data_IF_125854235793
#
_entry.id   IF_125854235793
#
_cell.length_a   1.000
_cell.length_b   1.000
_cell.length_c   1.000
_cell.angle_alpha   90.00
_cell.angle_beta   90.00
_cell.angle_gamma   90.00
#
_symmetry.space_group_name_H-M   'P 1'
#
loop_
_entity.id
_entity.type
_entity.pdbx_description
1 polymer ?
#
# COMPACT_ATOMS: atom_id res chain seq x y z
N UNK A 1 17.13 -10.27 -30.59
CA UNK A 1 15.46 -9.78 -31.10
C UNK A 1 15.08 -9.08 -29.97
N UNK A 2 14.76 -10.09 -29.11
CA UNK A 2 13.85 -9.42 -27.40
C UNK A 2 14.44 -8.42 -27.22
N UNK A 3 15.71 -7.67 -27.03
CA UNK A 3 16.32 -6.80 -26.29
C UNK A 3 16.13 -5.67 -27.50
N UNK A 4 16.39 -5.55 -28.67
CA UNK A 4 15.75 -4.84 -29.31
C UNK A 4 14.21 -3.96 -29.10
N UNK A 5 13.55 -5.21 -29.05
CA UNK A 5 11.93 -5.46 -29.23
C UNK A 5 11.52 -4.52 -27.61
N UNK A 6 11.76 -4.57 -26.63
CA UNK A 6 12.27 -4.21 -25.56
C UNK A 6 12.00 -2.62 -25.59
N UNK A 7 13.25 -2.58 -25.99
CA UNK A 7 13.82 -1.22 -26.08
C UNK A 7 13.00 -0.28 -27.32
N UNK A 8 12.40 -0.93 -28.21
CA UNK A 8 11.59 0.30 -28.98
C UNK A 8 10.10 0.27 -27.89
N UNK A 9 9.33 -0.43 -27.49
CA UNK A 9 8.22 -0.96 -27.35
C UNK A 9 7.88 0.02 -25.65
N UNK A 10 9.09 -0.79 -24.66
CA UNK A 10 8.96 -0.08 -23.52
C UNK A 10 10.13 1.09 -23.14
N UNK A 11 10.87 1.75 -24.07
CA UNK A 11 11.25 2.89 -24.20
C UNK A 11 12.59 2.69 -23.04
N UNK A 12 12.46 1.39 -22.75
CA UNK A 12 13.87 1.46 -21.81
C UNK A 12 15.58 1.31 -22.73
N UNK A 13 15.91 2.23 -22.03
CA UNK A 13 17.40 2.48 -22.01
C UNK A 13 18.52 1.53 -22.26
N UNK A 14 19.33 1.65 -22.84
CA UNK A 14 20.31 0.18 -22.19
C UNK A 14 20.90 0.34 -20.43
N UNK A 15 21.38 1.28 -20.45
CA UNK A 15 22.03 1.87 -19.10
C UNK A 15 21.07 1.46 -17.72
N UNK A 16 19.48 1.29 -18.03
CA UNK A 16 18.67 2.10 -17.13
C UNK A 16 17.90 0.55 -16.70
N UNK A 17 18.16 -0.74 -17.60
CA UNK A 17 17.72 -1.96 -17.54
C UNK A 17 17.68 -2.75 -15.95
N UNK A 18 18.59 -2.31 -15.66
CA UNK A 18 19.11 -2.69 -13.75
C UNK A 18 18.34 -2.12 -12.82
N UNK A 19 17.98 -0.78 -12.83
CA UNK A 19 17.19 0.09 -12.20
C UNK A 19 15.79 -0.29 -12.38
N UNK A 20 15.52 -0.41 -13.65
CA UNK A 20 14.17 -1.06 -13.95
C UNK A 20 13.77 -2.05 -13.37
N UNK A 21 14.69 -2.92 -13.46
CA UNK A 21 14.82 -4.81 -13.22
C UNK A 21 14.64 -4.46 -11.47
N UNK A 22 15.31 -3.93 -10.46
CA UNK A 22 15.13 -3.42 -9.20
C UNK A 22 13.93 -2.96 -8.90
N UNK A 23 13.50 -1.64 -8.91
CA UNK A 23 12.33 -0.91 -9.11
C UNK A 23 10.87 -2.22 -8.80
N UNK A 24 11.06 -2.80 -10.39
CA UNK A 24 10.15 -4.25 -10.99
C UNK A 24 10.11 -5.07 -9.66
N UNK A 25 11.25 -5.50 -9.27
CA UNK A 25 11.48 -6.65 -8.44
C UNK A 25 10.67 -6.28 -6.64
N UNK A 26 11.37 -5.23 -6.53
CA UNK A 26 10.83 -4.79 -5.19
C UNK A 26 9.17 -4.34 -5.14
N UNK A 27 8.55 -3.71 -6.25
CA UNK A 27 7.14 -3.52 -6.52
C UNK A 27 6.56 -5.13 -6.59
N UNK A 28 7.29 -5.90 -6.98
CA UNK A 28 6.75 -6.95 -7.01
C UNK A 28 6.32 -7.63 -5.48
N UNK A 29 7.64 -7.98 -4.90
CA UNK A 29 8.01 -8.05 -3.41
C UNK A 29 6.98 -7.71 -2.66
N UNK A 30 6.84 -5.96 -2.58
CA UNK A 30 5.68 -5.59 -1.69
C UNK A 30 4.40 -5.79 -2.29
N UNK A 31 3.98 -6.01 -3.42
CA UNK A 31 2.59 -6.48 -3.76
C UNK A 31 2.51 -7.33 -3.71
N UNK A 32 3.34 -8.70 -3.50
CA UNK A 32 3.35 -9.94 -2.41
C UNK A 32 3.04 -10.00 -1.33
N UNK A 33 3.58 -9.25 -0.50
CA UNK A 33 3.56 -9.15 0.82
C UNK A 33 2.47 -8.20 1.81
N UNK A 34 1.72 -7.37 0.51
CA UNK A 34 0.39 -6.79 0.47
C UNK A 34 -0.57 -7.25 0.18
N UNK A 35 -0.80 -8.42 -0.89
CA UNK A 35 -1.79 -9.77 -1.18
C UNK A 35 -1.92 -10.42 -0.26
N UNK A 36 -0.80 -11.09 1.02
CA UNK A 36 -0.43 -11.95 1.34
C UNK A 36 -1.63 -11.01 2.48
N UNK A 37 -1.09 -10.42 3.45
CA UNK A 37 -1.34 -9.72 4.30
C UNK A 37 -3.08 -9.16 4.09
N UNK A 38 -3.16 -8.62 2.85
CA UNK A 38 -4.44 -8.82 2.35
C UNK A 38 -5.66 -9.79 3.04
N UNK A 39 -5.19 -10.97 2.08
CA UNK A 39 -5.99 -12.26 2.01
C UNK A 39 -6.05 -13.17 3.64
N UNK A 40 -4.74 -12.95 3.97
CA UNK A 40 -4.66 -13.39 5.60
C UNK A 40 -5.89 -12.38 6.74
N UNK A 41 -5.34 -11.50 6.66
CA UNK A 41 -5.90 -10.59 8.25
C UNK A 41 -7.57 -10.42 7.36
N UNK A 42 -8.57 -10.35 6.13
CA UNK A 42 -9.25 -10.37 5.86
C UNK A 42 -10.15 -11.84 6.31
N UNK A 43 -9.43 -12.62 5.77
CA UNK A 43 -10.01 -13.73 6.44
C UNK A 43 -9.81 -14.28 7.81
N UNK A 44 -9.26 -14.18 8.77
CA UNK A 44 -8.79 -13.84 9.87
C UNK A 44 -9.94 -13.54 10.65
N UNK A 45 -10.33 -11.86 10.45
CA UNK A 45 -11.14 -10.95 10.38
C UNK A 45 -12.79 -11.81 10.45
N UNK A 46 -13.27 -11.89 9.30
CA UNK A 46 -14.15 -12.48 8.70
C UNK A 46 -14.14 -14.09 9.68
N UNK A 47 -14.01 -14.80 9.72
CA UNK A 47 -14.47 -15.67 10.14
C UNK A 47 -14.46 -15.78 11.89
N UNK A 48 -14.12 -14.66 12.26
CA UNK A 48 -14.49 -14.43 13.63
C UNK A 48 -15.18 -13.34 14.08
N UNK A 49 -15.40 -12.28 13.59
CA UNK A 49 -16.39 -11.25 13.53
C UNK A 49 -17.57 -11.71 12.50
N UNK A 50 -17.40 -11.98 11.34
CA UNK A 50 -17.97 -11.63 10.20
C UNK A 50 -18.46 -10.58 9.92
N UNK A 51 -18.67 -10.26 8.20
CA UNK A 51 -18.82 -9.36 7.34
C UNK A 51 -19.70 -8.44 8.31
N UNK A 52 -20.58 -8.17 9.03
CA UNK A 52 -21.39 -7.68 9.08
C UNK A 52 -20.68 -6.19 9.93
N UNK A 53 -19.65 -6.28 10.38
CA UNK A 53 -18.65 -5.16 11.30
C UNK A 53 -17.57 -4.70 10.47
N UNK A 54 -17.36 -5.25 8.75
CA UNK A 54 -16.67 -4.29 7.38
C UNK A 54 -17.14 -2.49 7.76
N UNK A 55 -18.34 -2.64 7.41
CA UNK A 55 -18.53 -0.81 7.20
C UNK A 55 -17.74 0.05 8.61
N UNK A 56 -18.03 -0.54 9.93
CA UNK A 56 -16.99 -0.05 11.04
C UNK A 56 -15.86 -0.25 10.98
N UNK A 57 -15.53 -1.36 10.64
CA UNK A 57 -13.84 -0.68 9.90
C UNK A 57 -13.26 -0.12 9.25
N UNK A 58 -14.25 0.01 7.62
CA UNK A 58 -13.50 1.10 6.93
C UNK A 58 -13.89 2.55 7.45
N UNK A 59 -14.67 3.04 8.68
CA UNK A 59 -14.65 4.06 9.17
C UNK A 59 -13.26 4.25 10.02
N UNK A 60 -12.64 3.29 10.70
CA UNK A 60 -11.93 2.91 12.03
C UNK A 60 -10.61 3.04 11.04
N UNK A 61 -10.06 2.60 9.87
CA UNK A 61 -9.43 2.35 8.64
C UNK A 61 -9.51 4.16 8.34
N UNK A 62 -10.45 4.50 8.33
CA UNK A 62 -10.34 5.84 7.54
C UNK A 62 -9.56 7.01 8.46
N UNK A 63 -9.60 6.68 10.01
CA UNK A 63 -9.34 7.54 10.97
C UNK A 63 -7.57 7.01 11.45
N UNK A 64 -7.25 5.29 11.02
CA UNK A 64 -6.43 5.30 10.92
C UNK A 64 -5.44 5.92 10.22
N UNK A 65 -6.08 6.02 8.57
CA UNK A 65 -4.91 6.33 7.65
C UNK A 65 -5.27 8.28 7.80
N UNK A 66 -5.89 9.06 8.87
CA UNK A 66 -5.52 9.93 8.40
C UNK A 66 -4.35 10.38 9.97
N UNK A 67 -4.34 9.63 11.15
CA UNK A 67 -3.25 9.52 11.64
C UNK A 67 -2.01 9.06 11.32
N UNK A 68 -2.17 7.56 10.70
CA UNK A 68 -0.66 7.41 9.67
C UNK A 68 -0.24 8.08 8.66
N UNK A 69 -1.27 9.06 8.47
CA UNK A 69 -0.54 9.82 6.68
C UNK A 69 -0.63 11.35 7.60
N UNK A 70 -0.58 11.33 9.17
CA UNK A 70 -0.24 12.94 9.51
C UNK A 70 0.90 13.05 10.22
N UNK A 71 1.62 11.13 10.89
CA UNK A 71 2.56 10.92 11.33
C UNK A 71 3.48 10.88 10.16
N UNK A 72 3.50 10.38 8.91
CA UNK A 72 3.89 9.65 7.58
C UNK A 72 4.61 11.16 7.35
N UNK A 73 3.82 12.26 6.78
CA UNK A 73 3.83 13.35 6.74
C UNK A 73 4.98 14.09 7.73
N UNK A 74 5.41 13.96 8.78
CA UNK A 74 5.94 14.76 9.37
C UNK A 74 7.46 13.80 9.61
N UNK A 75 7.48 12.91 8.94
CA UNK A 75 8.75 12.09 9.22
C UNK A 75 9.83 12.14 7.86
N UNK A 76 8.37 11.96 6.45
CA UNK A 76 8.74 11.61 5.65
C UNK A 76 10.24 12.28 4.82
N UNK A 77 10.61 14.19 4.90
CA UNK A 77 11.00 14.95 4.34
C UNK A 77 12.36 14.94 5.04
N UNK A 78 12.24 14.12 6.63
CA UNK A 78 13.37 14.19 7.28
C UNK A 78 14.42 13.17 7.18
N UNK A 79 13.76 11.89 6.68
CA UNK A 79 14.50 10.54 6.87
C UNK A 79 14.60 10.11 5.44
N UNK A 80 15.76 9.86 4.91
CA UNK A 80 15.90 9.43 3.35
C UNK A 80 15.13 8.27 3.25
N UNK A 81 14.63 8.36 2.03
CA UNK A 81 13.40 7.39 1.40
C UNK A 81 14.22 5.95 1.64
N UNK A 82 15.56 5.43 1.35
CA UNK A 82 15.47 3.64 1.80
C UNK A 82 15.47 3.84 3.13
N UNK A 83 16.13 4.63 4.42
CA UNK A 83 15.61 4.28 5.59
C UNK A 83 14.54 4.33 6.08
N UNK A 84 13.63 5.05 5.82
CA UNK A 84 12.53 5.14 5.92
C UNK A 84 11.37 3.71 5.33
N UNK A 85 12.10 3.35 3.76
CA UNK A 85 11.71 2.21 3.30
C UNK A 85 11.80 0.89 4.63
N UNK A 86 13.03 0.91 5.03
CA UNK A 86 13.62 -0.46 6.31
C UNK A 86 12.71 0.20 7.41
N UNK A 87 12.31 1.01 7.78
CA UNK A 87 11.85 1.31 9.05
C UNK A 87 10.06 0.79 9.21
N UNK A 88 9.42 1.16 8.31
CA UNK A 88 8.45 0.99 7.64
C UNK A 88 8.15 -0.85 7.60
N UNK A 89 9.10 -1.69 6.76
CA UNK A 89 9.16 -2.74 6.85
C UNK A 89 9.47 -3.66 8.16
N UNK A 90 10.56 -3.38 9.21
CA UNK A 90 10.26 -3.58 10.15
C UNK A 90 9.80 -3.03 10.86
N UNK A 91 9.21 -2.04 11.29
CA UNK A 91 7.98 -1.47 12.57
C UNK A 91 6.84 -2.31 11.70
N UNK A 92 6.41 -2.92 10.84
CA UNK A 92 5.35 -3.69 10.63
C UNK A 92 5.64 -5.21 10.46
N UNK A 93 6.58 -5.42 9.88
CA UNK A 93 7.01 -6.89 10.69
C UNK A 93 7.27 -7.11 11.93
N UNK A 94 7.45 -6.49 12.99
CA UNK A 94 7.98 -6.40 14.39
C UNK A 94 6.31 -6.86 15.02
N UNK A 95 5.30 -5.55 14.87
CA UNK A 95 4.08 -5.35 14.90
C UNK A 95 3.32 -7.38 14.11
N UNK A 96 3.22 -7.27 13.02
CA UNK A 96 2.59 -8.83 13.09
C UNK A 96 3.08 -9.79 13.15
N UNK A 97 4.72 -10.05 13.91
CA UNK A 97 5.40 -11.23 14.45
C UNK A 97 4.59 -11.29 16.36
N UNK A 98 4.43 -9.60 16.31
CA UNK A 98 4.15 -9.68 17.76
C UNK A 98 2.76 -9.82 18.03
N UNK A 99 1.59 -9.50 16.97
CA UNK A 99 0.59 -10.19 17.17
C UNK A 99 0.20 -11.42 16.68
N UNK A 100 1.21 -12.33 15.75
CA UNK A 100 1.19 -13.69 16.14
C UNK A 100 1.38 -14.25 17.51
N UNK A 101 2.37 -13.63 17.79
CA UNK A 101 2.82 -14.74 19.31
C UNK A 101 1.30 -14.27 20.34
N UNK A 102 1.18 -12.74 20.13
CA UNK A 102 -0.11 -12.27 20.95
C UNK A 102 -1.24 -14.07 20.86
N UNK A 103 -1.29 -14.15 19.59
CA UNK A 103 -2.39 -15.15 18.86
C UNK A 103 -2.66 -16.08 19.56
N UNK A 104 -0.86 -16.89 19.67
CA UNK A 104 -0.71 -18.33 20.33
C UNK A 104 -0.73 -18.00 21.76
N UNK A 105 -0.25 -17.31 22.25
CA UNK A 105 -0.38 -17.05 24.23
C UNK A 105 -2.04 -16.61 24.20
N UNK A 106 -2.87 -15.75 23.86
CA UNK A 106 -3.57 -15.19 24.23
C UNK A 106 -4.68 -14.89 23.28
N UNK A 107 -6.34 -15.02 24.31
CA UNK A 107 -6.87 -15.22 23.47
C UNK A 107 -8.11 -13.85 23.13
N UNK A 108 -6.72 -13.41 22.83
CA UNK A 108 -7.43 -11.30 22.60
C UNK A 108 -8.26 -11.49 21.33
N UNK A 109 -9.19 -11.45 21.29
CA UNK A 109 -10.33 -11.82 19.89
C UNK A 109 -10.08 -10.31 19.26
N UNK A 110 -9.52 -8.83 20.37
CA UNK A 110 -9.34 -7.35 19.40
C UNK A 110 -8.05 -7.69 18.52
N UNK A 111 -7.14 -8.63 18.24
CA UNK A 111 -5.99 -8.73 17.72
C UNK A 111 -6.82 -8.77 15.99
N UNK A 112 -7.66 -9.49 15.79
CA UNK A 112 -7.82 -9.98 13.92
C UNK A 112 -8.85 -8.64 13.63
N UNK A 113 -9.04 -7.42 14.33
CA UNK A 113 -9.54 -6.08 14.17
C UNK A 113 -8.31 -5.47 13.96
N UNK A 114 -7.17 -5.54 14.96
CA UNK A 114 -6.12 -4.51 15.02
C UNK A 114 -5.38 -4.97 13.66
N UNK A 115 -5.23 -6.45 13.40
CA UNK A 115 -4.34 -7.00 12.22
C UNK A 115 -5.10 -6.50 10.77
N UNK A 116 -5.94 -6.34 10.53
CA UNK A 116 -7.20 -6.11 9.64
C UNK A 116 -7.07 -4.39 9.40
N UNK A 117 -6.79 -3.81 10.18
CA UNK A 117 -6.46 -2.11 10.24
C UNK A 117 -5.19 -2.12 10.18
N UNK A 118 -4.31 -2.71 10.79
CA UNK A 118 -2.40 -2.74 10.15
C UNK A 118 -2.68 -2.85 8.59
N UNK A 119 -3.14 -3.47 8.11
CA UNK A 119 -3.06 -4.18 6.95
C UNK A 119 -3.62 -3.55 5.91
N UNK A 120 -4.71 -2.22 5.92
CA UNK A 120 -5.04 -1.55 5.68
C UNK A 120 -4.75 -0.01 5.36
N UNK A 121 -4.35 0.31 6.32
CA UNK A 121 -3.05 1.62 6.90
C UNK A 121 -2.14 1.18 6.35
N UNK A 122 -1.10 -0.09 6.63
CA UNK A 122 0.18 -0.10 6.02
C UNK A 122 0.33 0.29 4.30
N UNK A 123 -1.10 -0.79 3.64
CA UNK A 123 -1.25 -0.66 1.85
C UNK A 123 -0.88 0.57 1.61
N UNK A 124 -1.72 1.39 2.15
CA UNK A 124 -1.73 2.67 1.47
C UNK A 124 -0.89 3.79 1.69
N UNK A 125 0.37 3.25 2.85
CA UNK A 125 1.42 3.95 3.29
C UNK A 125 2.87 3.53 2.61
N UNK A 126 2.68 2.41 2.12
CA UNK A 126 3.89 1.47 1.03
C UNK A 126 3.56 1.67 -0.34
N UNK A 127 2.04 2.09 -0.75
CA UNK A 127 1.33 2.82 -1.68
C UNK A 127 2.50 3.97 -2.27
N UNK A 128 2.18 5.05 -1.20
CA UNK A 128 2.59 6.02 -1.13
C UNK A 128 3.92 6.45 -0.79
N UNK A 129 4.78 5.58 -0.32
CA UNK A 129 6.34 5.63 -0.11
C UNK A 129 6.99 5.19 -0.86
N UNK A 130 6.29 4.33 -1.94
CA UNK A 130 7.05 3.70 -3.42
C UNK A 130 7.13 4.37 -4.22
N UNK A 131 6.01 5.49 -4.11
CA UNK A 131 6.30 6.27 -5.49
C UNK A 131 6.83 7.61 -4.71
N UNK A 132 7.16 7.70 -3.78
CA UNK A 132 8.06 8.79 -3.06
C UNK A 132 9.31 8.61 -3.61
N UNK A 133 9.33 6.62 -3.22
CA UNK A 133 10.56 6.49 -3.33
C UNK A 133 11.58 6.51 -4.51
N UNK A 134 10.36 5.68 -5.80
CA UNK A 134 10.75 6.11 -6.85
C UNK A 134 11.21 7.50 -7.56
N UNK A 135 10.37 8.52 -7.06
CA UNK A 135 10.57 9.60 -7.52
C UNK A 135 11.90 10.38 -6.69
N UNK A 136 12.29 9.54 -5.29
CA UNK A 136 13.66 10.45 -5.28
C UNK A 136 15.19 9.47 -5.69
N UNK A 137 14.29 8.58 -6.49
CA UNK A 137 16.06 7.27 -6.60
C UNK A 137 15.97 8.20 -8.16
N UNK A 138 14.89 7.84 -9.01
CA UNK A 138 15.04 8.18 -10.73
C UNK A 138 14.68 10.06 -11.03
N UNK A 139 15.29 9.84 -11.97
CA UNK A 139 15.04 11.31 -12.77
C UNK A 139 13.86 11.67 -13.61
N UNK A 140 13.26 12.82 -13.61
CA UNK A 140 11.85 12.86 -13.69
C UNK A 140 11.39 12.80 -14.91
N UNK A 141 12.00 12.12 -15.85
CA UNK A 141 11.87 11.87 -17.50
C UNK A 141 12.02 10.34 -17.09
N UNK A 142 13.12 9.67 -16.34
CA UNK A 142 12.82 8.28 -16.72
C UNK A 142 11.72 7.54 -15.43
N UNK A 143 11.48 8.58 -14.50
CA UNK A 143 10.27 8.00 -13.78
C UNK A 143 8.94 7.87 -14.40
N UNK A 144 8.51 9.43 -15.22
CA UNK A 144 7.38 9.14 -16.27
C UNK A 144 7.44 8.02 -16.92
N UNK A 145 8.62 7.56 -17.51
CA UNK A 145 7.92 6.46 -18.57
C UNK A 145 8.33 5.26 -18.30
N UNK A 146 8.98 5.09 -16.73
CA UNK A 146 9.41 3.90 -16.24
C UNK A 146 8.28 3.05 -15.26
N UNK A 147 7.47 4.54 -14.96
CA UNK A 147 6.34 3.91 -14.04
C UNK A 147 5.27 2.91 -14.33
N UNK A 148 4.84 2.75 -15.63
CA UNK A 148 3.84 1.76 -15.76
C UNK A 148 4.33 0.54 -15.50
N UNK A 149 5.49 0.48 -16.32
CA UNK A 149 6.13 -0.65 -16.22
C UNK A 149 6.39 -1.54 -14.80
N UNK A 150 6.94 -0.71 -14.03
CA UNK A 150 6.91 -0.75 -12.19
C UNK A 150 6.30 -0.85 -11.62
N UNK A 151 4.87 -0.25 -11.99
CA UNK A 151 3.67 -0.21 -11.34
C UNK A 151 2.88 -1.53 -11.68
N UNK A 152 3.18 -1.82 -12.82
CA UNK A 152 2.78 -3.70 -13.36
C UNK A 152 3.41 -4.61 -12.27
N UNK A 153 4.58 -4.04 -11.36
CA UNK A 153 4.95 -5.30 -10.36
C UNK A 153 3.89 -5.64 -9.56
N UNK A 154 3.33 -4.72 -9.05
CA UNK A 154 2.24 -4.54 -7.94
C UNK A 154 1.29 -5.72 -8.23
N UNK A 155 0.66 -5.28 -9.31
CA UNK A 155 -0.26 -6.07 -9.70
C UNK A 155 0.39 -7.89 -9.99
N UNK A 156 1.56 -8.18 -10.40
CA UNK A 156 2.13 -8.92 -10.44
C UNK A 156 2.52 -9.87 -9.52
N UNK A 157 2.47 -8.90 -8.20
CA UNK A 157 2.92 -9.60 -6.90
C UNK A 157 1.07 -10.08 -6.26
N UNK A 158 0.76 -9.43 -6.39
CA UNK A 158 -1.11 -9.72 -5.90
C UNK A 158 -1.61 -10.83 -6.93
N UNK A 159 -1.13 -10.91 -7.79
CA UNK A 159 -1.24 -12.21 -8.04
C UNK A 159 -0.79 -13.65 -8.14
N UNK A 160 0.59 -13.37 -7.73
CA UNK A 160 1.46 -14.54 -7.07
C UNK A 160 1.23 -14.46 -5.61
N UNK A 161 0.74 -13.49 -5.44
CA UNK A 161 0.15 -13.73 -3.24
C UNK A 161 -1.43 -14.70 -3.70
N UNK A 162 -1.97 -14.39 -4.41
CA UNK A 162 -3.17 -15.17 -4.50
C UNK A 162 -3.26 -16.89 -4.67
N UNK A 163 -2.24 -16.99 -5.63
CA UNK A 163 -1.59 -18.06 -5.85
C UNK A 163 -0.98 -18.94 -4.81
N UNK A 164 -0.02 -18.21 -4.10
CA UNK A 164 0.71 -18.71 -2.84
C UNK A 164 -0.30 -18.74 -1.40
N UNK A 165 -1.25 -18.43 -1.33
CA UNK A 165 -2.07 -18.24 -0.68
C UNK A 165 -2.96 -19.85 -0.85
N UNK A 166 -3.17 -20.09 -1.96
CA UNK A 166 -4.09 -21.14 -2.25
C UNK A 166 -3.13 -22.48 -1.48
N UNK A 167 -1.85 -22.74 -2.17
CA UNK A 167 -0.90 -23.31 -2.02
C UNK A 167 -0.59 -23.31 0.09
N UNK A 168 -0.24 -22.21 0.36
CA UNK A 168 0.28 -21.98 1.95
C UNK A 168 -1.06 -22.54 2.90
N UNK A 169 -2.67 -22.58 2.45
CA UNK A 169 -3.57 -23.27 2.95
C UNK A 169 -3.38 -24.85 3.08
N UNK A 170 -2.66 -25.59 2.26
CA UNK A 170 -2.48 -26.68 2.18
C UNK A 170 -1.64 -27.24 2.79
N UNK A 171 -0.37 -26.52 3.58
CA UNK A 171 0.40 -26.50 4.59
C UNK A 171 0.87 -25.94 6.08
N UNK A 172 -0.21 -24.85 5.75
CA UNK A 172 0.23 -24.16 7.00
C UNK A 172 -1.40 -23.42 7.42
N UNK A 173 -1.35 -23.38 8.73
CA UNK A 173 -2.65 -23.41 9.48
C UNK A 173 -2.96 -21.45 9.27
N UNK A 174 -4.13 -20.78 9.44
CA UNK A 174 -4.11 -19.61 9.14
C UNK A 174 -3.61 -18.68 9.95
N UNK A 175 -2.97 -18.88 10.89
CA UNK A 175 -2.67 -17.68 12.02
C UNK A 175 -0.96 -18.11 11.52
N UNK A 176 -0.17 -19.23 11.12
CA UNK A 176 0.98 -19.43 10.82
C UNK A 176 1.12 -18.86 9.37
N UNK A 177 -0.02 -18.65 8.48
CA UNK A 177 0.12 -17.96 7.32
C UNK A 177 1.39 -16.44 7.51
N UNK A 178 0.55 -15.87 8.36
CA UNK A 178 1.16 -14.83 8.81
C UNK A 178 2.72 -14.56 8.57
N UNK A 179 3.36 -15.49 8.36
CA UNK A 179 4.76 -15.77 8.17
C UNK A 179 5.24 -15.42 6.98
N UNK A 180 4.44 -15.58 5.85
CA UNK A 180 4.43 -15.18 4.46
C UNK A 180 4.49 -14.04 4.12
N UNK A 181 3.63 -12.95 5.06
CA UNK A 181 3.69 -11.69 4.84
C UNK A 181 5.23 -11.13 5.04
N UNK A 182 5.18 -11.69 6.58
CA UNK A 182 6.62 -11.11 7.07
C UNK A 182 7.73 -11.32 6.09
N UNK A 183 7.81 -12.77 5.48
CA UNK A 183 8.99 -12.94 4.70
C UNK A 183 9.50 -12.43 3.83
N UNK A 184 7.70 -11.67 2.79
CA UNK A 184 7.93 -11.09 1.74
C UNK A 184 8.46 -9.90 2.24
N UNK A 185 8.02 -9.21 3.13
CA UNK A 185 8.17 -7.59 3.44
C UNK A 185 9.96 -7.61 3.49
N UNK A 186 10.35 -8.77 4.79
CA UNK A 186 11.41 -8.37 4.99
C UNK A 186 12.27 -8.71 3.58
N UNK A 187 12.43 -9.21 2.60
CA UNK A 187 12.82 -10.01 1.26
C UNK A 187 12.89 -8.73 0.48
N UNK A 188 11.67 -7.73 0.52
CA UNK A 188 11.83 -6.75 -0.29
C UNK A 188 12.53 -5.72 0.90
N UNK A 189 12.75 -5.71 2.11
CA UNK A 189 14.30 -4.50 2.78
C UNK A 189 15.36 -5.00 2.27
N UNK A 190 15.34 -6.80 2.35
CA UNK A 190 17.29 -6.68 1.73
C UNK A 190 17.03 -6.50 0.50
N UNK A 191 16.75 -6.45 -0.24
CA UNK A 191 16.34 -6.24 -2.14
C UNK A 191 16.88 -4.90 -1.30
N UNK A 192 16.31 -3.77 -0.85
CA UNK A 192 16.69 -2.25 -0.91
C UNK A 192 17.94 -2.09 -0.27
N UNK A 193 18.35 -2.75 1.22
CA UNK A 193 19.73 -2.89 1.64
C UNK A 193 20.70 -3.07 0.87
N UNK A 194 20.80 -4.16 -0.34
CA UNK A 194 21.54 -4.37 -0.92
C UNK A 194 21.82 -3.87 -2.39
N UNK A 195 20.88 -2.69 -3.22
CA UNK A 195 20.95 -1.89 -3.91
C UNK A 195 21.55 -0.82 -3.44
N UNK A 196 21.28 -0.23 -2.45
CA UNK A 196 21.69 1.08 -1.59
C UNK A 196 22.99 0.85 -1.18
N UNK A 197 23.88 -0.68 -0.99
CA UNK A 197 24.95 -0.57 -0.14
C UNK A 197 25.35 -0.60 -1.57
N UNK A 198 25.32 -1.05 -2.64
CA UNK A 198 26.16 -0.63 -3.97
C UNK A 198 25.93 0.68 -4.55
N UNK A 199 25.07 1.40 -4.53
CA UNK A 199 24.58 2.73 -5.32
C UNK A 199 24.39 3.75 -4.27
N UNK A 200 24.73 3.90 -3.04
CA UNK A 200 24.74 5.17 -2.32
C UNK A 200 23.42 5.52 -1.98
N UNK A 201 22.85 6.32 -1.16
CA UNK A 201 21.99 6.76 -0.76
C UNK A 201 21.18 7.59 -2.14
N UNK A 202 19.62 7.55 -1.99
CA UNK A 202 19.04 7.95 -2.89
C UNK A 202 19.88 9.13 -3.77
N UNK A 203 19.71 10.11 -4.64
CA UNK A 203 20.52 10.47 -5.59
C UNK A 203 19.68 11.82 -5.50
N UNK A 204 18.49 11.92 -5.67
CA UNK A 204 17.73 12.95 -5.83
C UNK A 204 17.22 13.67 -4.28
N UNK A 205 17.44 13.26 -3.15
CA UNK A 205 16.71 13.49 -2.06
C UNK A 205 17.73 14.37 -1.01
N UNK A 206 16.71 15.87 -1.26
CA UNK A 206 17.38 16.65 0.25
C UNK A 206 16.63 16.99 0.84
N UNK A 207 17.21 16.44 2.28
CA UNK A 207 16.44 16.25 3.90
C UNK A 207 16.13 18.19 3.86
N UNK A 208 14.74 18.30 4.51
CA UNK A 208 14.43 19.67 4.62
C UNK A 208 14.80 19.57 6.51
N UNK A 209 14.81 20.54 6.80
CA UNK A 209 15.37 20.82 8.12
C UNK A 209 13.46 20.85 9.11
N UNK A 210 13.48 20.18 9.66
CA UNK A 210 12.52 20.14 11.19
C UNK A 210 11.77 21.73 11.03
N UNK A 211 10.72 21.43 10.14
CA UNK A 211 9.84 22.31 10.30
C UNK A 211 8.43 22.03 11.06
N UNK A 212 7.56 22.84 11.33
CA UNK A 212 6.29 22.82 12.35
C UNK A 212 4.97 21.69 11.21
N UNK A 213 5.75 20.76 10.71
CA UNK A 213 5.20 20.07 9.57
C UNK A 213 3.38 20.05 9.65
N UNK A 214 2.93 19.91 11.17
CA UNK A 214 1.47 19.99 11.22
C UNK A 214 1.07 21.30 11.42
N UNK A 215 1.23 22.73 11.53
CA UNK A 215 1.24 23.90 11.22
C UNK A 215 0.84 24.33 9.99
N UNK A 216 2.31 23.62 9.31
CA UNK A 216 2.33 24.16 8.26
C UNK A 216 0.79 23.24 7.06
N UNK A 217 0.85 22.20 7.19
CA UNK A 217 0.01 21.64 6.85
C UNK A 217 -2.09 21.94 7.15
N UNK A 218 -1.85 22.25 8.59
CA UNK A 218 -2.94 23.01 9.09
C UNK A 218 -3.04 24.06 8.00
N UNK A 219 -2.09 25.21 7.65
CA UNK A 219 -1.74 26.21 6.73
C UNK A 219 -2.31 25.70 5.71
N UNK A 220 -1.52 24.73 4.98
CA UNK A 220 -1.94 24.36 3.46
C UNK A 220 -3.23 24.09 3.38
N UNK A 221 -3.84 23.13 4.01
CA UNK A 221 -5.40 22.58 4.21
C UNK A 221 -6.36 24.18 3.77
N UNK A 222 -5.70 25.43 4.55
CA UNK A 222 -6.34 26.61 4.61
C UNK A 222 -6.34 27.06 3.61
N UNK A 223 -5.34 27.32 3.05
CA UNK A 223 -4.95 28.26 2.11
C UNK A 223 -5.24 27.17 0.43
N UNK A 224 -5.50 25.68 0.97
CA UNK A 224 -6.05 24.91 -0.64
C UNK A 224 -7.42 24.89 -0.42
N UNK A 225 -8.34 25.14 0.60
CA UNK A 225 -9.82 25.41 0.94
C UNK A 225 -10.08 26.63 0.48
N UNK A 226 -9.50 27.47 0.54
CA UNK A 226 -9.38 29.39 0.24
C UNK A 226 -9.26 28.92 -1.48
N UNK A 227 -8.77 28.44 -2.20
CA UNK A 227 -8.00 28.26 -3.45
C UNK A 227 -9.24 27.56 -4.12
N UNK A 228 -9.78 26.48 -3.94
CA UNK A 228 -10.19 25.78 -4.27
C UNK A 228 -11.60 26.55 -4.48
N UNK A 229 -12.12 27.33 -4.01
CA UNK A 229 -13.48 28.46 -3.76
C UNK A 229 -13.14 29.08 -5.10
N UNK A 230 -12.06 29.62 -5.40
CA UNK A 230 -11.57 30.69 -6.23
C UNK A 230 -11.51 30.10 -7.40
N UNK A 231 -11.19 28.78 -7.98
CA UNK A 231 -10.96 28.56 -8.86
C UNK A 231 -11.75 27.54 -9.22
N UNK A 232 -12.59 28.37 -10.67
CA UNK A 232 -13.67 27.43 -11.13
C UNK A 232 -13.18 26.10 -12.00
N UNK A 233 -12.05 25.82 -12.04
CA UNK A 233 -11.39 24.69 -12.92
C UNK A 233 -11.28 23.94 -11.81
N UNK A 234 -11.21 23.95 -10.42
CA UNK A 234 -11.36 22.81 -9.42
C UNK A 234 -12.67 22.82 -8.78
N UNK A 235 -13.41 23.67 -8.95
CA UNK A 235 -14.25 23.85 -8.08
C UNK A 235 -14.84 22.47 -9.42
N UNK A 236 -14.94 22.36 -10.83
CA UNK A 236 -15.53 21.62 -12.03
C UNK A 236 -15.41 20.23 -11.61
N UNK A 237 -13.54 19.96 -11.46
CA UNK A 237 -13.02 18.55 -10.74
C UNK A 237 -13.40 17.96 -10.02
N UNK A 238 -13.79 18.80 -8.70
CA UNK A 238 -14.43 18.52 -7.37
C UNK A 238 -16.10 17.95 -7.51
N UNK A 239 -16.87 18.55 -8.45
CA UNK A 239 -18.02 18.10 -8.57
C UNK A 239 -18.23 17.21 -9.96
N UNK A 240 -17.13 16.92 -11.08
CA UNK A 240 -16.66 15.26 -11.42
C UNK A 240 -16.45 14.50 -10.69
N UNK A 241 -15.62 14.53 -9.62
CA UNK A 241 -15.12 13.07 -8.71
C UNK A 241 -16.24 12.93 -8.44
N UNK A 242 -17.05 13.92 -7.28
CA UNK A 242 -18.33 13.85 -6.50
C UNK A 242 -19.20 13.12 -6.94
N UNK A 243 -19.41 13.39 -8.61
CA UNK A 243 -20.33 12.69 -9.49
C UNK A 243 -19.93 11.48 -10.26
N UNK A 244 -18.92 10.93 -10.09
CA UNK A 244 -17.69 9.97 -10.63
C UNK A 244 -17.76 9.25 -9.46
N UNK A 245 -17.68 9.36 -8.73
CA UNK A 245 -18.24 8.61 -6.85
C UNK A 245 -19.16 8.29 -6.59
N UNK A 246 -20.44 8.58 -6.51
CA UNK A 246 -21.90 8.49 -7.07
C UNK A 246 -22.28 7.61 -7.84
N UNK A 247 -21.74 7.69 -9.25
CA UNK A 247 -21.86 6.90 -10.42
C UNK A 247 -21.13 5.52 -9.99
N UNK A 248 -20.11 5.37 -9.60
CA UNK A 248 -19.35 4.72 -9.20
C UNK A 248 -19.98 3.26 -7.89
N UNK A 249 -20.44 3.81 -7.02
CA UNK A 249 -21.23 3.37 -5.56
C UNK A 249 -22.34 2.96 -6.08
N UNK A 250 -23.59 3.66 -7.33
CA UNK A 250 -25.18 3.27 -7.26
C UNK A 250 -25.23 2.25 -7.89
N UNK A 251 -24.56 1.66 -8.99
CA UNK A 251 -24.90 0.47 -8.90
C UNK A 251 -24.53 -1.28 -8.58
N UNK A 252 -23.40 -0.73 -7.47
CA UNK A 252 -22.98 -1.78 -6.85
C UNK A 252 -24.01 -1.67 -5.72
N UNK A 253 -24.60 -0.67 -5.09
CA UNK A 253 -25.72 -1.47 -4.06
C UNK A 253 -27.06 -1.64 -4.59
N UNK A 254 -27.18 -1.54 -5.87
CA UNK A 254 -28.42 -1.96 -6.65
C UNK A 254 -28.23 -3.32 -6.97
N UNK A 255 -27.14 -3.84 -6.77
CA UNK A 255 -26.76 -5.08 -6.93
C UNK A 255 -26.91 -6.10 -6.16
N UNK A 256 -26.24 -4.95 -4.62
CA UNK A 256 -26.48 -5.83 -3.34
C UNK A 256 -27.94 -6.03 -2.87
N UNK A 257 -28.61 -4.76 -3.30
CA UNK A 257 -30.27 -5.40 -3.01
C UNK A 257 -31.05 -6.51 -4.10
N UNK A 258 -30.10 -6.42 -5.39
CA UNK A 258 -31.01 -7.65 -5.75
C UNK A 258 -31.03 -8.73 -5.13
N UNK A 259 -29.80 -9.39 -4.91
CA UNK A 259 -29.01 -10.35 -4.16
C UNK A 259 -29.69 -10.89 -3.09
N UNK A 260 -30.36 -10.03 -1.80
CA UNK A 260 -30.86 -9.85 -1.11
C UNK A 260 -32.18 -10.31 -1.11
N UNK A 261 -33.30 -9.99 -2.19
CA UNK A 261 -34.42 -10.61 -2.69
C UNK A 261 -34.65 -11.54 -3.33
N UNK A 262 -33.39 -12.64 -3.77
CA UNK A 262 -33.16 -13.75 -4.40
C UNK A 262 -32.94 -15.19 -3.23
N UNK A 263 -32.36 -14.86 -1.79
CA UNK A 263 -32.79 -15.63 -1.00
C UNK A 263 -33.22 -15.51 -0.20
N UNK A 264 -34.46 -16.62 0.18
CA UNK A 264 -35.72 -17.33 0.43
C UNK A 264 -35.07 -17.35 2.20
N UNK A 265 -35.15 -15.99 2.94
CA UNK A 265 -35.23 -16.42 4.36
C UNK A 265 -36.04 -17.19 4.87
N UNK A 266 -35.43 -18.74 4.87
CA UNK A 266 -35.52 -19.69 5.80
C UNK A 266 -35.64 -19.56 7.27
N UNK A 267 -37.67 -19.52 7.78
CA UNK A 267 -38.50 -19.95 8.49
C UNK A 267 -37.66 -20.92 9.52
#
# INVERSE_FOLDING_TARGET
MLKQFISKTLLIHQNEQRETFYFLSLFILIGLAMGFGKGITETLFLTRFGIEYLPTMFMLTALGLLITGLVYGSIVDIVTPHRLMKILVVSTAAVIVGSWVLIQSMTLSLIYPALYLLQETTYDLFAVHLMFYVSQNLHLSQSKRLSPIILSGISIGGMMSGVGLGIGTLVLSLDNMLWLWVTALLSGALLVRYYHQKHGPSPFFHATKKGHYVADSLKNIKQGVSFTKRSPLLLSLCLTLFFTVIAYYTPRIQLTSATDGLIPKNT
#
